data_IF_129162750661
#
_entry.id   IF_129162750661
#
_cell.length_a   1.000
_cell.length_b   1.000
_cell.length_c   1.000
_cell.angle_alpha   90.00
_cell.angle_beta   90.00
_cell.angle_gamma   90.00
#
_symmetry.space_group_name_H-M   'P 1'
#
loop_
_entity.id
_entity.type
_entity.pdbx_description
1 polymer ?
#
# COMPACT_ATOMS: atom_id res chain seq x y z
N UNK A 1 -10.49 2.60 14.20
CA UNK A 1 -9.48 3.04 13.40
C UNK A 1 -9.88 4.16 12.84
N UNK A 2 -10.95 4.62 12.34
CA UNK A 2 -11.54 5.50 11.75
C UNK A 2 -11.90 6.57 13.02
N UNK A 3 -12.16 5.79 14.42
CA UNK A 3 -12.21 6.53 15.80
C UNK A 3 -11.47 7.10 16.22
N UNK A 4 -9.66 6.91 15.65
CA UNK A 4 -8.61 7.35 16.11
C UNK A 4 -8.28 8.58 15.70
N UNK A 5 -8.30 8.38 14.44
CA UNK A 5 -7.77 9.51 13.33
C UNK A 5 -8.48 10.08 12.78
N UNK A 6 -9.65 10.29 12.82
CA UNK A 6 -11.10 10.38 12.04
C UNK A 6 -11.07 10.80 10.75
N UNK A 7 -11.98 11.31 10.15
CA UNK A 7 -12.13 11.30 8.54
C UNK A 7 -11.04 11.32 8.13
N UNK A 8 -10.96 10.49 6.93
CA UNK A 8 -9.61 10.26 6.17
C UNK A 8 -10.05 10.51 4.90
N UNK A 9 -9.15 11.71 3.96
CA UNK A 9 -9.43 11.48 2.80
C UNK A 9 -8.72 10.72 1.85
N UNK A 10 -7.40 10.82 2.51
CA UNK A 10 -6.43 10.03 1.81
C UNK A 10 -5.27 9.04 2.64
N UNK A 11 -4.97 7.96 2.00
CA UNK A 11 -4.11 6.85 3.09
C UNK A 11 -3.00 6.48 2.16
N UNK A 12 -1.75 6.89 2.47
CA UNK A 12 -0.38 6.09 2.06
C UNK A 12 -0.11 5.70 3.07
N UNK A 13 -0.19 3.90 2.72
CA UNK A 13 0.20 2.63 3.28
C UNK A 13 0.86 1.57 2.75
N UNK A 14 2.19 1.53 3.20
CA UNK A 14 3.42 0.23 2.99
C UNK A 14 2.32 -0.62 2.95
N UNK A 15 3.25 -1.08 1.74
CA UNK A 15 2.64 -2.45 1.45
C UNK A 15 3.45 -3.65 1.29
N UNK A 16 5.15 -3.23 1.74
CA UNK A 16 5.93 -4.00 1.42
C UNK A 16 7.49 -3.37 2.67
N UNK A 17 8.06 -4.10 2.01
CA UNK A 17 9.95 -3.40 2.83
C UNK A 17 10.98 -3.79 2.43
N UNK A 18 11.98 -3.31 2.81
CA UNK A 18 13.41 -3.94 2.73
C UNK A 18 14.14 -5.15 2.55
N UNK A 19 13.38 -6.12 2.09
CA UNK A 19 13.66 -7.45 1.68
C UNK A 19 12.34 -8.54 1.83
N UNK A 20 13.24 -9.77 1.94
CA UNK A 20 11.98 -11.01 1.74
C UNK A 20 11.13 -11.45 3.20
N UNK A 21 11.60 -10.57 4.17
CA UNK A 21 10.67 -10.69 5.35
C UNK A 21 10.83 -9.40 6.05
N UNK A 22 9.04 -9.27 6.04
CA UNK A 22 8.52 -7.94 6.56
C UNK A 22 8.29 -7.74 8.66
N UNK A 23 8.58 -8.99 9.07
CA UNK A 23 8.16 -9.49 10.36
C UNK A 23 6.79 -8.93 11.03
N UNK A 24 5.84 -8.94 12.17
CA UNK A 24 5.00 -8.91 12.38
C UNK A 24 4.57 -7.63 12.49
N UNK A 25 5.80 -6.73 12.90
CA UNK A 25 5.35 -4.99 12.73
C UNK A 25 5.44 -4.66 11.56
N UNK A 26 5.32 -5.21 10.52
CA UNK A 26 4.99 -4.53 8.96
C UNK A 26 4.34 -4.89 8.72
N UNK A 27 2.88 -4.06 7.69
CA UNK A 27 1.93 -4.23 6.90
C UNK A 27 2.49 -5.21 5.91
N UNK A 28 1.65 -5.80 4.57
CA UNK A 28 1.92 -6.72 3.79
C UNK A 28 0.70 -5.95 2.94
N UNK A 29 0.92 -6.13 1.62
CA UNK A 29 -0.53 -5.94 0.83
C UNK A 29 -1.48 -6.06 1.03
N UNK A 30 -1.75 -7.58 2.08
CA UNK A 30 -3.18 -7.80 2.42
C UNK A 30 -3.27 -7.08 3.72
N UNK A 31 -2.43 -6.70 4.69
CA UNK A 31 -2.66 -6.31 5.78
C UNK A 31 -3.23 -5.04 5.62
N UNK A 32 -2.28 -4.13 4.67
CA UNK A 32 -2.61 -2.82 4.29
C UNK A 32 -3.95 -2.86 3.65
N UNK A 33 -4.64 -3.77 2.82
CA UNK A 33 -5.93 -3.74 2.65
C UNK A 33 -7.14 -4.10 3.73
N UNK A 34 -6.69 -4.87 4.80
CA UNK A 34 -7.22 -4.82 6.00
C UNK A 34 -7.12 -3.61 6.36
N UNK A 35 -6.14 -2.73 6.67
CA UNK A 35 -6.25 -1.55 7.16
C UNK A 35 -7.08 -0.33 6.37
N UNK A 36 -7.08 -0.48 5.16
CA UNK A 36 -7.67 0.82 4.28
C UNK A 36 -9.22 0.34 4.01
N UNK A 37 -9.90 -1.08 4.06
CA UNK A 37 -11.22 -1.35 5.01
C UNK A 37 -11.45 -0.45 6.01
N UNK A 38 -11.22 -0.47 7.08
CA UNK A 38 -11.04 0.23 8.34
C UNK A 38 -10.73 1.84 8.37
N UNK A 39 -10.25 2.22 8.13
CA UNK A 39 -9.70 3.78 7.45
C UNK A 39 -10.82 4.33 6.90
N UNK A 40 -11.43 3.63 5.67
CA UNK A 40 -12.36 3.88 4.38
C UNK A 40 -11.92 5.40 4.05
N UNK A 41 -11.30 5.75 3.87
CA UNK A 41 -10.44 6.37 3.08
C UNK A 41 -11.02 6.86 1.46
N UNK A 42 -11.39 8.00 1.21
CA UNK A 42 -11.66 8.08 -0.45
C UNK A 42 -10.66 7.60 -1.29
N UNK A 43 -9.34 8.40 -1.38
CA UNK A 43 -8.02 7.38 -2.17
C UNK A 43 -7.52 6.90 -1.28
N UNK A 44 -6.61 6.08 -2.39
CA UNK A 44 -5.08 5.73 -0.86
C UNK A 44 -4.21 5.52 -2.28
N UNK A 45 -2.41 5.22 -1.88
CA UNK A 45 -2.03 5.28 -2.63
C UNK A 45 -0.78 4.03 -1.91
N UNK A 46 -0.07 2.71 -2.49
CA UNK A 46 0.38 2.05 -1.88
C UNK A 46 2.06 2.93 -2.05
N UNK A 47 2.77 2.66 -0.73
CA UNK A 47 4.15 2.71 -0.50
C UNK A 47 4.88 1.91 -0.13
N UNK A 48 6.46 2.22 0.27
CA UNK A 48 7.45 1.39 0.93
C UNK A 48 7.06 -0.15 0.12
N UNK A 49 7.43 -0.08 -1.11
CA UNK A 49 7.82 -1.23 -2.10
C UNK A 49 8.59 -0.57 -3.00
N UNK A 50 9.29 -1.61 -4.06
CA UNK A 50 10.09 -1.47 -5.16
C UNK A 50 11.32 -0.40 -4.93
N UNK A 51 12.00 0.06 -3.77
CA UNK A 51 12.84 0.80 -3.55
C UNK A 51 14.06 0.26 -3.01
N UNK A 52 14.21 -0.31 -1.82
CA UNK A 52 15.32 -0.90 -1.24
C UNK A 52 15.23 -2.38 -1.19
N UNK A 53 16.37 -2.67 -1.50
CA UNK A 53 16.86 -4.28 -1.19
C UNK A 53 18.26 -4.21 -0.83
N UNK A 54 18.51 -5.76 0.03
CA UNK A 54 19.62 -6.03 0.71
C UNK A 54 20.41 -6.45 -0.04
N UNK A 55 21.84 -6.04 -0.22
CA UNK A 55 22.68 -6.33 -1.36
C UNK A 55 23.11 -8.01 -0.69
N UNK A 56 23.09 -8.62 -2.24
CA UNK A 56 23.65 -9.59 -1.89
C UNK A 56 22.22 -11.14 -2.08
N UNK A 57 21.11 -10.61 -1.82
CA UNK A 57 19.45 -11.09 -2.26
C UNK A 57 18.74 -11.19 -3.50
N UNK A 58 19.64 -10.49 -4.74
CA UNK A 58 18.76 -10.81 -6.04
C UNK A 58 18.16 -11.61 -6.56
N UNK A 59 18.45 -13.01 -6.06
CA UNK A 59 17.71 -14.22 -6.99
C UNK A 59 16.30 -14.24 -6.24
N UNK A 60 16.04 -13.68 -5.27
CA UNK A 60 14.88 -13.44 -4.53
C UNK A 60 13.85 -11.81 -4.76
N UNK A 61 14.88 -11.19 -5.51
CA UNK A 61 14.16 -10.11 -5.83
C UNK A 61 12.88 -9.59 -6.71
N UNK A 62 13.00 -10.72 -7.65
CA UNK A 62 12.08 -9.95 -8.70
C UNK A 62 10.78 -10.18 -8.13
N UNK A 63 10.62 -10.76 -7.45
CA UNK A 63 8.83 -11.32 -7.03
C UNK A 63 8.59 -9.92 -5.85
N UNK A 64 9.15 -10.49 -4.69
CA UNK A 64 8.77 -10.19 -3.19
C UNK A 64 8.73 -8.22 -3.96
N UNK A 65 9.93 -8.16 -4.77
CA UNK A 65 10.07 -5.84 -4.64
C UNK A 65 9.10 -5.49 -5.33
N UNK A 66 8.79 -5.46 -6.56
CA UNK A 66 7.51 -5.25 -7.68
C UNK A 66 6.16 -5.36 -7.40
N UNK A 67 5.93 -6.74 -6.92
CA UNK A 67 4.28 -7.33 -6.72
C UNK A 67 3.64 -6.56 -5.84
N UNK A 68 4.29 -6.32 -5.09
CA UNK A 68 3.45 -5.63 -3.44
C UNK A 68 2.01 -4.34 -4.13
N UNK A 69 2.73 -3.31 -4.69
CA UNK A 69 1.83 -2.42 -5.12
C UNK A 69 0.50 -3.15 -6.20
N UNK A 70 0.85 -4.01 -7.08
CA UNK A 70 -0.25 -4.51 -7.57
C UNK A 70 -1.12 -5.60 -7.05
N UNK A 71 -0.16 -6.67 -6.01
CA UNK A 71 -0.98 -7.12 -5.35
C UNK A 71 -1.97 -6.27 -4.17
N UNK A 72 -1.65 -5.20 -3.24
CA UNK A 72 -2.45 -4.39 -2.60
C UNK A 72 -3.82 -3.69 -3.56
N UNK A 73 -3.44 -3.31 -4.51
CA UNK A 73 -4.31 -2.79 -5.69
C UNK A 73 -5.56 -4.47 -5.94
N UNK A 74 -5.00 -5.25 -6.39
CA UNK A 74 -5.66 -6.07 -6.40
C UNK A 74 -6.81 -6.47 -4.85
N UNK A 75 -6.22 -6.72 -3.65
CA UNK A 75 -7.15 -6.58 -2.32
C UNK A 75 -7.89 -6.05 -2.00
N UNK A 76 -7.55 -4.56 -2.36
CA UNK A 76 -8.31 -3.39 -1.63
C UNK A 76 -9.30 -3.13 -2.98
N UNK A 77 -9.88 -4.24 -4.06
CA UNK A 77 -10.74 -3.77 -5.05
C UNK A 77 -11.57 -4.76 -4.10
N UNK A 78 -10.88 -5.93 -3.60
CA UNK A 78 -11.97 -6.94 -3.18
C UNK A 78 -12.60 -6.16 -1.78
N UNK A 79 -11.64 -5.55 -0.72
CA UNK A 79 -12.23 -4.92 0.45
C UNK A 79 -12.76 -3.91 0.60
N UNK A 80 -12.07 -3.03 -0.20
CA UNK A 80 -13.10 -1.74 -0.27
C UNK A 80 -12.58 -0.92 -1.42
N UNK A 81 -13.97 -1.41 -1.71
CA UNK A 81 -13.86 -1.05 -3.65
C UNK A 81 -14.72 0.51 -3.74
N UNK A 82 -15.31 1.11 -2.81
CA UNK A 82 -15.38 2.31 -2.85
C UNK A 82 -14.22 3.11 -2.97
N UNK A 83 -12.94 2.52 -2.12
CA UNK A 83 -11.75 3.47 -2.43
C UNK A 83 -11.27 3.21 -3.55
N UNK A 84 -10.65 5.03 -3.73
CA UNK A 84 -9.94 5.11 -5.16
C UNK A 84 -8.52 4.65 -4.96
N UNK A 85 -8.23 3.66 -5.75
CA UNK A 85 -6.37 2.80 -5.09
C UNK A 85 -5.46 4.16 -6.58
N UNK A 86 -4.47 4.18 -6.08
CA UNK A 86 -3.61 5.05 -6.92
C UNK A 86 -2.01 4.53 -7.13
N UNK A 87 -2.01 3.79 -7.95
CA UNK A 87 -0.69 2.60 -8.68
C UNK A 87 0.23 3.91 -9.22
N UNK A 88 1.18 4.03 -8.73
CA UNK A 88 2.13 5.35 -9.09
C UNK A 88 3.67 4.46 -9.50
N UNK A 89 4.11 5.35 -10.71
CA UNK A 89 5.44 4.72 -10.88
C UNK A 89 6.28 5.58 -10.25
N UNK A 90 7.51 5.62 -10.41
CA UNK A 90 8.78 6.46 -9.38
C UNK A 90 8.45 7.98 -10.10
N UNK A 91 8.20 8.99 -9.39
CA UNK A 91 8.28 10.32 -9.86
C UNK A 91 6.98 10.23 -10.90
N UNK A 92 6.12 9.65 -10.93
CA UNK A 92 4.60 9.93 -10.90
C UNK A 92 3.67 10.97 -10.30
N UNK A 93 2.68 11.75 -10.30
CA UNK A 93 1.73 12.29 -9.20
C UNK A 93 0.50 12.23 -9.54
N UNK A 94 -0.41 12.23 -8.30
CA UNK A 94 -1.59 12.31 -8.62
C UNK A 94 -2.46 13.38 -7.74
N UNK A 95 -3.77 13.92 -8.04
CA UNK A 95 -4.20 14.90 -7.10
C UNK A 95 -5.20 13.99 -6.45
N UNK A 96 -5.18 13.49 -5.38
CA UNK A 96 -6.43 12.70 -4.90
C UNK A 96 -7.42 13.37 -4.77
N UNK A 97 -9.04 12.67 -4.59
CA UNK A 97 -10.16 12.89 -3.94
C UNK A 97 -10.33 13.50 -2.75
N UNK A 98 -10.72 14.38 -2.16
CA UNK A 98 -10.91 14.86 -1.11
C UNK A 98 -12.40 15.11 -0.79
N UNK A 99 -12.72 14.90 0.57
CA UNK A 99 -14.23 15.90 0.78
C UNK A 99 -13.95 17.32 0.69
N UNK A 100 -15.32 18.16 0.12
CA UNK A 100 -15.41 19.54 0.09
C UNK A 100 -15.73 19.95 0.90
#
# INVERSE_FOLDING_TARGET
MAEEVGPVDVALLPVGGWGPYLGEGHLDAGRAAQALARLTPRSAVPVHYGTYWPIGMDAVRPHEFHTPGAEFVRLAAERAPAVAVHLLAHGESVRPEVAR
#
